data_IF_593545961347
#
_entry.id   IF_593545961347
#
_cell.length_a   1.000
_cell.length_b   1.000
_cell.length_c   1.000
_cell.angle_alpha   90.00
_cell.angle_beta   90.00
_cell.angle_gamma   90.00
#
_symmetry.space_group_name_H-M   'P 1'
#
loop_
_entity.id
_entity.type
_entity.pdbx_description
1 polymer ?
#
# COMPACT_ATOMS: atom_id res chain seq x y z
N UNK A 1 -6.79 -5.21 -20.02
CA UNK A 1 -5.91 -5.13 -19.11
C UNK A 1 -4.80 -4.27 -18.60
N UNK A 2 -5.25 -3.18 -17.59
CA UNK A 2 -4.63 -2.21 -17.47
C UNK A 2 -3.31 -2.41 -16.65
N UNK A 3 -2.33 -2.24 -17.57
CA UNK A 3 -0.72 -2.56 -17.01
C UNK A 3 -0.43 -1.33 -15.96
N UNK A 4 -1.07 -0.08 -15.83
CA UNK A 4 -0.98 1.08 -15.04
C UNK A 4 -1.00 0.48 -13.44
N UNK A 5 -2.10 -0.43 -13.15
CA UNK A 5 -2.46 -0.69 -12.16
C UNK A 5 -1.51 -1.28 -11.18
N UNK A 6 -0.78 -2.31 -11.53
CA UNK A 6 0.16 -3.43 -10.90
C UNK A 6 1.15 -3.49 -11.35
N UNK A 7 2.34 -3.63 -10.30
CA UNK A 7 3.98 -3.90 -10.75
C UNK A 7 4.38 -4.36 -9.96
N UNK A 8 5.62 -5.33 -9.74
CA UNK A 8 6.17 -6.23 -9.43
C UNK A 8 7.64 -5.69 -8.70
N UNK A 9 8.62 -5.23 -8.25
CA UNK A 9 9.87 -5.11 -8.11
C UNK A 9 10.63 -6.17 -7.45
N UNK A 10 10.69 -7.10 -8.39
CA UNK A 10 11.15 -8.86 -7.33
C UNK A 10 12.49 -8.37 -7.53
N UNK A 11 13.04 -7.74 -8.12
CA UNK A 11 14.73 -7.77 -7.52
C UNK A 11 15.14 -6.74 -6.51
N UNK A 12 14.01 -5.93 -5.97
CA UNK A 12 14.10 -4.67 -4.74
C UNK A 12 14.84 -6.11 -3.41
N UNK A 13 16.21 -5.45 -3.36
CA UNK A 13 16.62 -5.79 -2.15
C UNK A 13 15.18 -6.08 -0.66
N UNK A 14 14.81 -5.21 -0.31
CA UNK A 14 13.52 -5.61 0.26
C UNK A 14 12.48 -6.08 0.45
N UNK A 15 12.14 -6.95 -1.05
CA UNK A 15 10.73 -7.59 -1.61
C UNK A 15 10.89 -9.16 -0.91
N UNK A 16 9.85 -9.37 -0.40
CA UNK A 16 8.27 -8.99 0.00
C UNK A 16 8.51 -7.88 1.05
N UNK A 17 8.36 -6.96 0.82
CA UNK A 17 8.30 -5.53 1.71
C UNK A 17 7.79 -5.76 3.63
N UNK A 18 6.39 -6.60 3.19
CA UNK A 18 5.80 -7.24 4.08
C UNK A 18 4.99 -8.53 4.13
N UNK A 19 4.99 -9.20 5.10
CA UNK A 19 4.44 -10.60 4.43
C UNK A 19 3.09 -10.63 4.93
N UNK A 20 2.27 -11.84 4.73
CA UNK A 20 1.09 -11.65 4.58
C UNK A 20 0.25 -11.82 3.11
N UNK A 21 0.56 -11.63 2.67
CA UNK A 21 0.15 -10.85 0.82
C UNK A 21 1.09 -12.32 0.50
N UNK A 22 0.65 -13.12 -0.73
CA UNK A 22 1.17 -13.87 -1.85
C UNK A 22 2.00 -13.30 -2.60
N UNK A 23 3.00 -13.64 -3.24
CA UNK A 23 4.12 -12.82 -4.45
C UNK A 23 3.29 -12.43 -5.50
N UNK A 24 2.46 -13.19 -5.91
CA UNK A 24 2.17 -12.83 -7.51
C UNK A 24 0.46 -11.81 -7.23
N UNK A 25 0.29 -11.54 -5.63
CA UNK A 25 -0.64 -10.35 -5.27
C UNK A 25 0.25 -8.99 -4.93
N UNK A 26 1.40 -9.44 -4.71
CA UNK A 26 2.16 -8.36 -4.01
C UNK A 26 2.44 -6.79 -5.08
N UNK A 27 1.86 -5.85 -4.74
CA UNK A 27 1.70 -4.45 -5.60
C UNK A 27 2.71 -3.33 -5.21
N UNK A 28 3.37 -3.06 -6.32
CA UNK A 28 5.18 -2.37 -5.74
C UNK A 28 4.48 -0.98 -5.98
N UNK A 29 3.60 -0.25 -6.79
CA UNK A 29 3.02 0.98 -7.40
C UNK A 29 3.12 1.81 -5.97
N UNK A 30 2.53 1.45 -5.23
CA UNK A 30 2.65 2.55 -3.83
C UNK A 30 3.86 2.04 -2.26
N UNK A 31 4.27 1.20 -2.60
CA UNK A 31 5.59 1.25 -1.40
C UNK A 31 5.97 2.22 -1.08
N UNK A 32 5.79 3.48 -1.16
CA UNK A 32 5.08 4.19 -0.22
C UNK A 32 3.59 4.65 -0.38
N UNK A 33 3.49 4.98 0.83
CA UNK A 33 2.17 4.53 1.18
C UNK A 33 1.33 6.27 1.06
N UNK A 34 0.47 6.39 0.01
CA UNK A 34 0.31 7.83 -0.41
C UNK A 34 -0.87 8.42 0.48
N UNK A 35 -1.39 7.45 1.43
CA UNK A 35 -2.14 7.38 2.38
C UNK A 35 -1.97 7.72 4.29
N UNK A 36 -0.65 7.82 4.10
CA UNK A 36 0.06 7.90 5.29
C UNK A 36 -0.68 9.24 6.50
N UNK A 37 -0.64 10.29 5.61
CA UNK A 37 -0.73 11.77 6.25
C UNK A 37 -2.30 12.06 6.63
N UNK A 38 -3.04 10.96 5.94
CA UNK A 38 -4.98 11.31 6.17
C UNK A 38 -5.22 10.29 7.33
N UNK A 39 -6.29 10.83 8.08
CA UNK A 39 -6.46 10.01 9.33
C UNK A 39 -7.82 9.06 9.33
N UNK A 40 -8.83 9.00 8.12
CA UNK A 40 -9.34 8.65 7.16
C UNK A 40 -9.19 7.06 6.86
N UNK A 41 -7.08 7.14 6.73
CA UNK A 41 -6.94 5.94 6.18
C UNK A 41 -7.10 4.01 6.37
N UNK A 42 -8.08 3.66 5.27
CA UNK A 42 -8.62 2.10 5.64
C UNK A 42 -7.43 0.89 6.03
N UNK A 43 -5.88 1.66 5.96
CA UNK A 43 -4.77 0.32 6.10
C UNK A 43 -4.31 0.12 7.74
N UNK A 44 -3.95 -1.25 8.18
CA UNK A 44 -3.77 -1.31 9.13
C UNK A 44 -3.01 -0.60 9.62
N UNK A 45 -3.02 0.50 11.16
CA UNK A 45 -1.87 0.79 11.60
C UNK A 45 -1.83 1.05 12.82
N UNK A 46 -0.88 1.34 13.75
CA UNK A 46 -1.06 1.91 15.15
C UNK A 46 0.06 3.53 15.53
N UNK A 47 -1.19 4.13 16.54
CA UNK A 47 -0.01 5.08 16.83
C UNK A 47 0.69 5.11 17.95
N UNK A 48 2.21 5.27 17.56
CA UNK A 48 3.44 5.64 18.63
C UNK A 48 3.46 6.76 18.93
N UNK A 49 2.94 7.45 19.85
CA UNK A 49 2.40 9.34 20.03
C UNK A 49 2.08 9.66 19.01
N UNK A 50 2.81 10.19 18.17
CA UNK A 50 2.27 11.40 16.90
C UNK A 50 2.79 10.70 15.75
N UNK A 51 3.12 9.54 15.93
CA UNK A 51 3.84 8.48 14.48
C UNK A 51 2.57 7.58 14.36
N UNK A 52 2.68 7.77 13.13
CA UNK A 52 1.70 6.22 12.29
C UNK A 52 2.67 4.87 12.20
N UNK A 53 2.52 4.14 12.78
CA UNK A 53 3.09 2.95 12.69
C UNK A 53 2.72 1.86 11.89
N UNK A 54 3.23 1.67 10.34
CA UNK A 54 2.20 1.24 9.35
C UNK A 54 3.35 -0.13 9.09
N UNK A 55 4.24 -0.67 9.68
CA UNK A 55 4.78 -1.47 9.62
C UNK A 55 4.03 -3.13 10.01
N UNK A 56 2.90 -3.13 10.08
CA UNK A 56 2.17 -4.62 9.85
C UNK A 56 1.18 -3.49 8.56
N UNK A 57 1.11 -3.42 7.85
CA UNK A 57 -0.06 -2.73 6.70
C UNK A 57 0.91 -3.35 5.41
N UNK A 58 -0.28 -3.96 4.91
CA UNK A 58 -0.31 -5.07 3.45
C UNK A 58 -1.31 -4.22 2.19
N UNK A 59 -2.05 -2.81 2.80
CA UNK A 59 -3.16 -2.74 2.13
C UNK A 59 -2.53 -1.81 0.90
N UNK A 60 -1.51 -1.23 1.03
CA UNK A 60 -1.32 -0.49 -0.32
C UNK A 60 -0.46 -1.24 -1.69
N UNK A 61 -0.44 -2.93 -0.97
CA UNK A 61 0.69 -4.00 -1.66
C UNK A 61 -0.48 -5.02 -2.27
N UNK A 62 -1.82 -5.05 -1.57
CA UNK A 62 -2.81 -5.88 -2.48
C UNK A 62 -2.95 -5.65 -3.56
N UNK A 63 -2.78 -5.96 -4.77
CA UNK A 63 -3.24 -5.89 -6.08
C UNK A 63 -4.67 -5.14 -6.14
N UNK A 64 -5.54 -6.02 -5.51
CA UNK A 64 -7.17 -5.81 -5.50
C UNK A 64 -7.66 -4.01 -4.97
N UNK A 65 -6.63 -3.26 -4.49
CA UNK A 65 -6.70 -2.44 -3.55
C UNK A 65 -6.16 -1.45 -4.49
N UNK A 66 -5.79 -1.18 -5.52
CA UNK A 66 -5.47 -0.40 -6.50
C UNK A 66 -6.10 0.77 -7.07
N UNK A 67 -7.61 0.30 -7.43
CA UNK A 67 -8.71 1.35 -7.62
C UNK A 67 -9.11 2.17 -6.49
N UNK A 68 -9.10 1.25 -5.08
CA UNK A 68 -9.41 1.99 -3.66
C UNK A 68 -8.83 3.10 -3.46
N UNK A 69 -7.34 2.92 -3.45
CA UNK A 69 -6.18 3.51 -3.32
C UNK A 69 -6.34 4.90 -4.34
N UNK A 70 -6.52 5.22 -5.14
CA UNK A 70 -6.58 5.81 -6.28
C UNK A 70 -8.22 6.60 -6.34
N UNK A 71 -8.90 5.56 -5.86
CA UNK A 71 -10.44 6.91 -5.30
C UNK A 71 -10.31 7.57 -4.22
N UNK A 72 -9.68 6.92 -3.29
CA UNK A 72 -9.15 7.50 -2.37
C UNK A 72 -8.26 9.10 -2.10
N UNK A 73 -7.32 9.02 -2.93
CA UNK A 73 -6.27 9.57 -3.60
C UNK A 73 -6.97 10.80 -4.15
N UNK A 74 -8.12 10.61 -5.21
CA UNK A 74 -8.91 11.72 -5.99
C UNK A 74 -9.94 12.39 -4.74
N UNK A 75 -10.32 11.67 -4.23
CA UNK A 75 -11.81 12.16 -3.51
C UNK A 75 -11.38 13.77 -2.16
N UNK A 76 -9.99 13.87 -2.44
CA UNK A 76 -9.09 14.51 -1.69
C UNK A 76 -9.12 16.03 -2.84
N UNK A 77 -9.86 15.71 -3.89
CA UNK A 77 -9.19 17.04 -4.92
C UNK A 77 -10.59 17.35 -5.19
#
# INVERSE_FOLDING_TARGET
MANYAFFQHTKCEFFPCHSGIKKEQFNCLFCYCPLYLYADCPGKYQMIGNIKDCSDCTWVHEKDNYKKIVKNIKSRY
#
